data_IF_135294290600
#
_entry.id   IF_135294290600
#
_cell.length_a   1.000
_cell.length_b   1.000
_cell.length_c   1.000
_cell.angle_alpha   90.00
_cell.angle_beta   90.00
_cell.angle_gamma   90.00
#
_symmetry.space_group_name_H-M   'P 1'
#
loop_
_entity.id
_entity.type
_entity.pdbx_description
1 polymer ?
#
# COMPACT_ATOMS: atom_id res chain seq x y z
N UNK A 1 -28.33 -9.41 -20.25
CA UNK A 1 -27.63 -8.93 -19.15
C UNK A 1 -27.37 -9.38 -17.93
N UNK A 2 -26.62 -10.54 -17.35
CA UNK A 2 -26.47 -11.08 -16.03
C UNK A 2 -25.19 -10.92 -15.77
N UNK A 3 -26.21 -10.06 -14.79
CA UNK A 3 -24.77 -9.27 -13.08
C UNK A 3 -24.19 -10.72 -12.62
N UNK A 4 -22.86 -10.51 -12.82
CA UNK A 4 -22.49 -11.87 -11.93
C UNK A 4 -22.09 -11.51 -10.43
N UNK A 5 -23.24 -12.53 -9.98
CA UNK A 5 -23.27 -12.59 -8.59
C UNK A 5 -22.23 -13.28 -8.41
N UNK A 6 -21.28 -12.30 -7.53
CA UNK A 6 -19.99 -12.56 -6.98
C UNK A 6 -20.46 -13.31 -5.36
N UNK A 7 -19.76 -14.44 -5.48
CA UNK A 7 -20.01 -15.47 -4.16
C UNK A 7 -19.53 -14.86 -2.70
N UNK A 8 -19.88 -14.35 -1.20
CA UNK A 8 -19.42 -14.14 -0.15
C UNK A 8 -18.18 -14.42 0.03
N UNK A 9 -17.71 -15.43 -0.19
CA UNK A 9 -16.30 -15.54 0.19
C UNK A 9 -14.98 -15.08 -1.08
N UNK A 10 -15.48 -14.94 -2.38
CA UNK A 10 -15.00 -14.06 -3.57
C UNK A 10 -14.77 -13.10 -2.94
N UNK A 11 -15.50 -11.94 -2.28
CA UNK A 11 -15.62 -11.10 -2.24
C UNK A 11 -14.87 -10.79 -0.79
N UNK A 12 -14.95 -11.57 0.41
CA UNK A 12 -14.32 -12.00 1.21
C UNK A 12 -12.60 -11.59 1.20
N UNK A 13 -12.33 -12.72 -0.06
CA UNK A 13 -11.12 -12.54 -0.20
C UNK A 13 -10.52 -10.89 -0.74
N UNK A 14 -11.64 -10.70 -1.77
CA UNK A 14 -10.98 -9.31 -2.25
C UNK A 14 -10.97 -8.39 -1.88
N UNK A 15 -11.66 -8.29 -0.16
CA UNK A 15 -12.02 -7.33 0.46
C UNK A 15 -10.75 -7.48 1.34
N UNK A 16 -10.04 -8.67 1.89
CA UNK A 16 -8.93 -8.43 2.68
C UNK A 16 -7.41 -8.27 1.83
N UNK A 17 -7.79 -8.90 0.64
CA UNK A 17 -6.47 -8.25 -0.60
C UNK A 17 -6.22 -6.55 -0.61
N UNK A 18 -7.95 -6.13 -1.09
CA UNK A 18 -7.81 -4.89 -0.77
C UNK A 18 -7.60 -3.88 0.37
N UNK A 19 -7.43 -4.24 1.25
CA UNK A 19 -7.50 -3.84 2.62
C UNK A 19 -6.02 -4.45 3.29
N UNK A 20 -5.17 -4.98 2.44
CA UNK A 20 -3.82 -5.24 2.71
C UNK A 20 -2.61 -3.98 2.89
N UNK A 21 -2.76 -2.97 1.84
CA UNK A 21 -2.28 -2.09 1.27
C UNK A 21 -2.37 -0.88 2.17
N UNK A 22 -3.63 -0.06 2.20
CA UNK A 22 -3.83 0.60 3.26
C UNK A 22 -3.59 0.07 4.96
N UNK A 23 -3.80 -0.98 5.40
CA UNK A 23 -3.17 -1.31 6.27
C UNK A 23 -1.79 -1.48 6.80
N UNK A 24 -1.10 -1.78 6.05
CA UNK A 24 0.44 -1.98 5.59
C UNK A 24 0.89 -0.21 5.94
N UNK A 25 0.12 0.45 5.71
CA UNK A 25 0.69 1.90 5.59
C UNK A 25 0.43 2.62 6.75
N UNK A 26 -0.68 2.65 7.19
CA UNK A 26 -1.34 2.31 8.91
C UNK A 26 -0.44 2.43 9.89
N UNK A 27 0.51 1.45 9.59
CA UNK A 27 0.89 0.49 10.68
C UNK A 27 2.65 1.01 10.45
N UNK A 28 2.74 1.25 9.33
CA UNK A 28 4.38 1.69 8.54
C UNK A 28 4.59 3.48 9.32
N UNK A 29 3.62 3.88 8.89
CA UNK A 29 4.05 5.97 9.39
C UNK A 29 4.10 5.69 10.65
N UNK A 30 3.05 5.48 11.77
CA UNK A 30 3.41 5.40 13.35
C UNK A 30 4.88 4.56 13.60
N UNK A 31 5.41 3.52 13.11
CA UNK A 31 6.72 3.16 13.90
C UNK A 31 7.64 3.82 13.07
N UNK A 32 8.13 4.63 11.83
CA UNK A 32 8.99 5.24 11.38
C UNK A 32 10.09 5.88 12.44
N UNK A 33 9.54 7.02 13.25
CA UNK A 33 10.56 7.21 14.38
C UNK A 33 10.71 6.27 15.35
N UNK A 34 10.12 4.95 15.22
CA UNK A 34 10.97 4.06 16.13
C UNK A 34 12.35 3.59 15.31
N UNK A 35 11.24 3.26 14.33
CA UNK A 35 13.11 2.16 13.21
C UNK A 35 14.13 3.71 12.78
N UNK A 36 13.28 4.69 12.80
CA UNK A 36 15.04 6.26 12.52
C UNK A 36 15.43 6.00 13.81
N UNK A 37 15.17 5.83 15.58
CA UNK A 37 16.34 6.10 16.50
C UNK A 37 16.90 4.49 16.23
N UNK A 38 16.14 3.43 16.11
CA UNK A 38 17.29 2.18 16.32
C UNK A 38 18.08 2.57 15.05
N UNK A 39 17.61 2.88 14.01
CA UNK A 39 19.01 3.05 13.06
C UNK A 39 20.05 4.34 13.26
N UNK A 40 19.73 5.12 13.90
CA UNK A 40 20.25 6.25 14.30
C UNK A 40 19.80 7.43 12.98
N UNK A 41 18.90 7.24 11.96
CA UNK A 41 18.23 8.08 10.92
C UNK A 41 18.07 9.35 11.69
N UNK A 42 17.94 10.32 10.42
CA UNK A 42 17.94 12.06 10.67
C UNK A 42 16.46 11.95 10.26
N UNK A 43 15.89 13.30 10.57
CA UNK A 43 14.55 13.59 10.30
C UNK A 43 14.74 13.44 8.95
N UNK A 44 15.79 13.80 7.77
CA UNK A 44 15.77 14.40 6.21
C UNK A 44 15.87 12.42 5.80
N UNK A 45 16.47 11.34 6.32
CA UNK A 45 16.79 10.63 5.98
C UNK A 45 15.19 9.77 5.89
N UNK A 46 14.55 9.80 7.09
CA UNK A 46 13.06 9.86 7.04
C UNK A 46 11.83 10.26 5.93
N UNK A 47 11.91 11.48 5.65
CA UNK A 47 11.23 12.16 4.43
C UNK A 47 12.02 11.71 3.26
N UNK A 48 13.10 11.48 3.17
CA UNK A 48 13.40 10.68 1.58
C UNK A 48 12.55 9.79 1.27
N UNK A 49 12.63 8.63 2.12
CA UNK A 49 12.26 7.18 2.06
C UNK A 49 10.84 7.48 2.17
N UNK A 50 9.66 8.31 2.58
CA UNK A 50 8.49 8.69 2.31
C UNK A 50 8.24 9.28 1.00
N UNK A 51 9.49 9.88 0.31
CA UNK A 51 9.23 10.61 -0.87
C UNK A 51 9.72 9.52 -1.89
N UNK A 52 10.29 8.46 -1.63
CA UNK A 52 10.54 7.30 -2.43
C UNK A 52 9.80 6.72 -2.81
N UNK A 53 9.18 6.36 -1.60
CA UNK A 53 7.60 5.10 -1.36
C UNK A 53 6.34 5.91 -2.06
N UNK A 54 6.26 7.31 -1.80
CA UNK A 54 5.34 7.97 -3.01
C UNK A 54 5.40 7.73 -4.22
N UNK A 55 6.64 7.90 -4.59
CA UNK A 55 7.11 7.74 -6.11
C UNK A 55 6.91 6.51 -6.62
N UNK A 56 7.66 5.73 -6.01
CA UNK A 56 7.58 4.27 -6.10
C UNK A 56 5.89 3.93 -6.12
N UNK A 57 5.31 4.01 -5.47
CA UNK A 57 3.59 3.88 -6.11
C UNK A 57 3.34 4.27 -6.62
N UNK A 58 3.06 5.55 -6.87
CA UNK A 58 2.61 6.39 -7.93
C UNK A 58 3.30 6.05 -9.72
N UNK A 59 4.51 5.43 -9.51
CA UNK A 59 4.72 4.55 -10.61
C UNK A 59 4.47 3.11 -10.68
N UNK A 60 4.23 2.73 -9.71
CA UNK A 60 3.60 0.74 -9.63
C UNK A 60 2.07 1.11 -9.96
N UNK A 61 1.50 2.33 -9.52
CA UNK A 61 -0.19 2.43 -10.46
C UNK A 61 0.13 2.56 -11.50
N UNK A 62 0.75 3.24 -12.22
CA UNK A 62 0.41 3.33 -13.80
C UNK A 62 0.67 2.22 -14.50
N UNK A 63 1.68 1.08 -13.89
CA UNK A 63 1.86 0.00 -14.08
C UNK A 63 0.70 -0.89 -14.06
N UNK A 64 0.31 -0.95 -12.74
CA UNK A 64 -0.30 -2.17 -12.48
C UNK A 64 -1.64 -2.12 -12.70
N UNK A 65 -2.17 -0.80 -12.66
CA UNK A 65 -3.69 -0.50 -12.85
C UNK A 65 -4.35 -0.28 -14.25
N UNK A 66 -3.63 -0.15 -15.35
CA UNK A 66 -4.14 -0.79 -16.19
C UNK A 66 -3.76 -2.50 -16.70
N UNK A 67 -2.99 -2.88 -16.22
CA UNK A 67 -2.53 -4.85 -16.33
C UNK A 67 -3.99 -4.79 -14.84
N UNK A 68 -4.63 -4.71 -14.25
CA UNK A 68 -5.67 -5.31 -13.53
C UNK A 68 -7.15 -4.90 -13.89
N UNK A 69 -7.20 -3.89 -14.47
CA UNK A 69 -8.45 -3.03 -15.44
C UNK A 69 -8.57 -4.36 -16.53
N UNK A 70 -7.84 -4.79 -17.26
CA UNK A 70 -7.94 -6.28 -18.29
C UNK A 70 -8.18 -7.71 -17.79
#
# INVERSE_FOLDING_TARGET
>A
MTRPTLSPGLIAVLAALSAFAPLSIDMYLPALPTIARELGASGGDIQLTLTVFVLAFGFGQIVYGPIGDR
#
